data_IF_106709226042
#
_entry.id   IF_106709226042
#
_cell.length_a   1.000
_cell.length_b   1.000
_cell.length_c   1.000
_cell.angle_alpha   90.00
_cell.angle_beta   90.00
_cell.angle_gamma   90.00
#
_symmetry.space_group_name_H-M   'P 1'
#
loop_
_entity.id
_entity.type
_entity.pdbx_description
1 polymer ?
#
# COMPACT_ATOMS: atom_id res chain seq x y z
N UNK A 1 -21.51 -15.75 -43.01
CA UNK A 1 -20.32 -14.86 -43.04
C UNK A 1 -20.08 -13.53 -42.42
N UNK A 2 -20.68 -12.47 -43.46
CA UNK A 2 -20.43 -11.16 -42.82
C UNK A 2 -20.68 -11.06 -41.12
N UNK A 3 -21.66 -11.96 -40.67
CA UNK A 3 -22.51 -11.79 -39.27
C UNK A 3 -21.34 -11.99 -38.46
N UNK A 4 -20.73 -13.48 -38.54
CA UNK A 4 -19.63 -14.13 -37.92
C UNK A 4 -18.56 -13.41 -37.88
N UNK A 5 -17.83 -12.53 -39.21
CA UNK A 5 -17.02 -11.81 -38.76
C UNK A 5 -16.99 -10.63 -38.09
N UNK A 6 -18.25 -10.11 -38.21
CA UNK A 6 -18.54 -9.34 -37.14
C UNK A 6 -18.42 -9.04 -36.29
N UNK A 7 -18.86 -10.28 -35.49
CA UNK A 7 -19.19 -11.14 -33.80
C UNK A 7 -17.84 -11.31 -33.36
N UNK A 8 -16.83 -11.93 -33.91
CA UNK A 8 -15.62 -11.88 -34.20
C UNK A 8 -14.44 -10.62 -33.69
N UNK A 9 -14.90 -9.46 -34.47
CA UNK A 9 -14.58 -8.28 -33.89
C UNK A 9 -14.85 -7.68 -32.88
N UNK A 10 -16.10 -7.57 -32.87
CA UNK A 10 -17.06 -7.06 -31.26
C UNK A 10 -16.14 -7.89 -30.43
N UNK A 11 -15.97 -9.27 -30.35
CA UNK A 11 -15.30 -9.88 -28.70
C UNK A 11 -13.81 -9.50 -29.28
N UNK A 12 -13.40 -9.14 -30.24
CA UNK A 12 -11.86 -8.88 -30.22
C UNK A 12 -11.63 -7.34 -29.54
N UNK A 13 -12.74 -6.18 -29.57
CA UNK A 13 -12.18 -4.77 -29.53
C UNK A 13 -12.94 -4.98 -28.25
N UNK A 14 -13.97 -6.00 -27.43
CA UNK A 14 -14.20 -6.01 -26.38
C UNK A 14 -13.34 -6.52 -25.27
N UNK A 15 -11.87 -7.21 -25.54
CA UNK A 15 -11.14 -7.78 -24.87
C UNK A 15 -9.46 -6.98 -24.54
N UNK A 16 -9.26 -5.72 -25.85
CA UNK A 16 -8.69 -4.92 -25.84
C UNK A 16 -8.50 -4.01 -24.80
N UNK A 17 -9.67 -3.47 -24.02
CA UNK A 17 -9.86 -2.43 -22.72
C UNK A 17 -9.21 -3.00 -21.66
N UNK A 18 -8.15 -2.82 -20.91
CA UNK A 18 -7.49 -3.07 -19.81
C UNK A 18 -6.48 -3.84 -19.72
N UNK A 19 -5.33 -2.89 -20.27
CA UNK A 19 -4.32 -2.98 -20.16
C UNK A 19 -4.16 -2.04 -18.43
N UNK A 20 -4.47 -2.19 -17.04
CA UNK A 20 -3.91 -1.41 -16.00
C UNK A 20 -2.47 -1.58 -15.93
N UNK A 21 -2.13 -0.65 -16.01
CA UNK A 21 -0.55 -0.50 -16.06
C UNK A 21 -0.48 -0.57 -13.99
N UNK A 22 -0.29 -1.61 -13.44
CA UNK A 22 0.34 -1.99 -12.39
C UNK A 22 1.37 -1.25 -11.89
N UNK A 23 1.32 -0.03 -11.02
CA UNK A 23 2.14 0.96 -10.42
C UNK A 23 2.58 0.42 -9.21
N UNK A 24 3.25 -0.93 -9.12
CA UNK A 24 3.67 -1.66 -7.83
C UNK A 24 4.94 -0.89 -7.46
N UNK A 25 5.37 -0.64 -6.54
CA UNK A 25 6.49 -0.36 -6.14
C UNK A 25 8.01 -0.76 -6.16
N UNK A 26 8.66 -0.77 -6.81
CA UNK A 26 9.64 -1.78 -6.95
C UNK A 26 10.16 -2.66 -6.05
N UNK A 27 10.44 -3.46 -6.12
CA UNK A 27 10.55 -4.96 -4.57
C UNK A 27 11.84 -4.31 -3.78
N UNK A 28 13.12 -3.51 -4.97
CA UNK A 28 14.27 -2.54 -4.29
C UNK A 28 13.82 -1.33 -3.43
N UNK A 29 13.05 -0.58 -3.65
CA UNK A 29 12.32 0.47 -2.90
C UNK A 29 12.09 -0.37 -2.14
N UNK A 30 10.61 -0.61 -1.96
CA UNK A 30 9.90 -1.86 -1.19
C UNK A 30 10.92 -2.26 0.23
N UNK A 31 12.15 -2.50 0.00
CA UNK A 31 12.80 -3.24 1.12
C UNK A 31 13.86 -2.01 1.48
N UNK A 32 13.99 -0.74 0.51
CA UNK A 32 14.67 0.22 1.62
C UNK A 32 13.75 1.03 1.84
N UNK A 33 12.80 0.86 2.10
CA UNK A 33 11.46 2.13 2.70
C UNK A 33 11.46 1.20 3.81
N UNK A 34 11.29 -0.16 4.08
CA UNK A 34 11.03 -1.21 4.65
C UNK A 34 12.25 -0.94 6.22
N UNK A 35 13.44 -0.86 5.59
CA UNK A 35 14.73 -0.93 6.26
C UNK A 35 15.17 0.76 7.39
N UNK A 36 14.78 2.11 6.34
CA UNK A 36 14.29 2.46 7.04
C UNK A 36 13.29 2.71 8.19
N UNK A 37 12.20 2.10 7.90
CA UNK A 37 11.43 2.03 8.74
C UNK A 37 11.79 1.65 9.91
N UNK A 38 12.27 0.22 10.21
CA UNK A 38 12.85 -0.42 11.12
C UNK A 38 13.83 0.15 11.89
N UNK A 39 15.11 0.96 11.35
CA UNK A 39 15.93 1.79 11.86
C UNK A 39 15.48 3.10 12.64
N UNK A 40 13.98 3.44 12.08
CA UNK A 40 13.70 4.98 12.61
C UNK A 40 12.83 4.47 13.95
N UNK A 41 11.83 3.56 13.96
CA UNK A 41 11.54 2.18 14.91
C UNK A 41 12.63 2.41 16.10
N UNK A 42 13.17 1.44 15.68
CA UNK A 42 14.20 1.03 16.79
C UNK A 42 15.00 2.60 17.57
N UNK A 43 15.41 3.18 16.53
CA UNK A 43 16.23 4.64 16.78
C UNK A 43 15.55 5.76 17.71
N UNK A 44 13.73 5.88 17.65
CA UNK A 44 13.09 6.30 18.43
C UNK A 44 13.26 5.57 19.65
N UNK A 45 12.94 4.15 19.65
CA UNK A 45 12.98 3.79 21.33
C UNK A 45 11.27 3.86 21.21
N UNK A 46 10.32 3.52 20.07
CA UNK A 46 9.37 3.83 20.06
C UNK A 46 8.82 1.83 20.06
N UNK A 47 7.64 1.65 20.41
CA UNK A 47 7.11 0.07 20.53
C UNK A 47 6.79 -0.52 18.97
N UNK A 48 6.17 0.24 18.43
CA UNK A 48 5.85 -0.10 16.94
C UNK A 48 4.93 1.18 16.09
N UNK A 49 5.29 1.28 15.00
CA UNK A 49 5.07 2.19 13.71
C UNK A 49 4.70 2.19 12.60
N UNK A 50 3.75 2.90 12.30
CA UNK A 50 3.16 2.35 10.76
C UNK A 50 3.21 3.41 9.78
N UNK A 51 3.33 3.60 8.42
CA UNK A 51 3.76 4.20 7.46
C UNK A 51 2.73 3.79 6.38
N UNK A 52 2.54 4.92 5.80
CA UNK A 52 1.71 4.50 4.24
C UNK A 52 2.19 5.70 3.32
N UNK A 53 2.50 5.23 1.90
CA UNK A 53 2.71 5.93 1.18
C UNK A 53 2.15 5.56 -0.41
N UNK A 54 1.34 7.11 -0.59
CA UNK A 54 0.42 7.04 -2.15
C UNK A 54 1.37 7.80 -2.98
N UNK A 55 1.79 6.94 -3.68
CA UNK A 55 2.63 7.12 -5.29
C UNK A 55 2.31 6.59 -6.08
N UNK A 56 1.64 7.14 -7.51
CA UNK A 56 1.21 6.74 -8.71
C UNK A 56 -0.09 6.42 -8.85
N UNK A 57 -1.19 7.10 -7.52
CA UNK A 57 -2.19 6.30 -7.35
C UNK A 57 -2.62 5.79 -6.73
N UNK A 58 -1.27 4.60 -6.21
CA UNK A 58 -1.21 3.54 -5.84
C UNK A 58 -0.94 3.69 -3.94
N UNK A 59 -1.87 3.31 -2.56
CA UNK A 59 -1.07 3.20 -1.82
C UNK A 59 -0.70 2.10 -0.93
N UNK A 60 0.77 2.12 -0.45
CA UNK A 60 1.85 1.30 -0.28
C UNK A 60 2.05 1.56 1.26
N UNK A 61 1.72 0.06 2.55
CA UNK A 61 1.44 0.16 3.06
C UNK A 61 3.07 -0.55 3.97
N UNK A 62 3.81 0.17 5.20
CA UNK A 62 4.69 -0.62 6.09
C UNK A 62 4.60 -0.36 7.53
N UNK A 63 4.98 -1.25 8.29
CA UNK A 63 5.08 -1.56 9.76
C UNK A 63 6.20 -2.16 10.26
N UNK A 64 6.30 -1.51 11.47
CA UNK A 64 7.79 -1.94 12.18
C UNK A 64 7.06 -2.25 13.67
N UNK A 65 7.70 -3.18 14.30
CA UNK A 65 7.42 -3.36 16.16
C UNK A 65 6.34 -4.12 15.99
N UNK A 66 5.43 -3.21 17.42
CA UNK A 66 4.37 -3.93 18.04
C UNK A 66 3.14 -3.15 17.91
N UNK A 67 2.01 -3.02 17.81
CA UNK A 67 0.63 -2.26 18.01
C UNK A 67 0.65 -2.58 19.92
N UNK A 68 1.12 -3.95 20.34
CA UNK A 68 0.72 -3.82 21.84
C UNK A 68 2.32 -5.36 22.41
N UNK A 69 2.99 -4.76 22.98
CA UNK A 69 3.90 -5.40 23.82
C UNK A 69 3.27 -6.28 24.46
N UNK A 70 2.35 -6.19 25.60
CA UNK A 70 2.14 -7.50 26.61
C UNK A 70 1.47 -8.47 25.79
N UNK A 71 0.70 -8.01 24.68
CA UNK A 71 0.17 -9.71 23.71
C UNK A 71 0.72 -9.44 22.83
N UNK A 72 1.94 -9.15 22.56
CA UNK A 72 3.21 -9.67 21.48
C UNK A 72 2.34 -9.24 20.00
N UNK A 73 1.27 -8.27 19.51
CA UNK A 73 0.87 -8.04 18.61
C UNK A 73 1.66 -7.15 17.70
N UNK A 74 1.90 -7.48 16.31
CA UNK A 74 2.27 -7.12 15.40
C UNK A 74 1.58 -5.91 14.76
N UNK A 75 2.49 -4.48 15.08
CA UNK A 75 2.27 -3.36 14.57
C UNK A 75 1.82 -3.73 12.77
N UNK A 76 0.38 -3.41 12.17
CA UNK A 76 0.07 -3.62 10.66
C UNK A 76 -0.81 -2.35 10.48
N UNK A 77 -0.82 -2.13 8.84
CA UNK A 77 -1.89 -0.93 8.63
C UNK A 77 -3.42 -0.89 9.22
N UNK A 78 -3.88 -1.84 9.85
CA UNK A 78 -4.95 -1.99 10.70
C UNK A 78 -4.57 -1.75 12.36
N UNK A 79 -3.94 -1.25 12.28
CA UNK A 79 -3.31 -0.65 13.87
C UNK A 79 -3.91 0.73 14.08
N UNK A 80 -4.83 0.76 14.81
CA UNK A 80 -5.69 2.12 15.21
C UNK A 80 -4.64 3.17 15.99
N UNK A 81 -3.60 4.31 15.56
CA UNK A 81 -3.10 5.04 16.40
C UNK A 81 -3.86 6.67 17.09
N UNK A 82 -3.47 7.01 18.05
CA UNK A 82 -4.33 8.03 18.54
C UNK A 82 -3.25 9.46 17.59
N UNK A 83 -3.91 10.13 16.69
CA UNK A 83 -3.69 11.26 15.63
C UNK A 83 -2.79 12.31 16.56
N UNK A 84 -3.28 12.58 17.79
CA UNK A 84 -3.19 14.34 18.70
C UNK A 84 -3.64 15.25 17.92
N UNK A 85 -2.60 16.11 17.48
CA UNK A 85 -2.25 17.23 17.17
C UNK A 85 -2.53 17.16 15.29
N UNK A 86 -2.68 15.84 14.60
CA UNK A 86 -2.75 15.63 13.27
C UNK A 86 -4.27 15.69 13.23
N UNK A 87 -4.99 15.16 14.18
CA UNK A 87 -6.79 15.69 14.01
C UNK A 87 -6.96 16.86 13.56
N UNK A 88 -6.20 18.05 13.66
CA UNK A 88 -6.31 19.23 13.37
C UNK A 88 -7.08 19.71 11.72
N UNK A 89 -6.33 18.46 10.87
CA UNK A 89 -6.50 18.65 9.36
C UNK A 89 -8.05 18.40 9.24
N UNK A 90 -8.80 17.71 10.27
CA UNK A 90 -10.79 17.35 9.99
C UNK A 90 -11.12 18.57 10.41
N UNK A 91 -10.71 19.49 11.46
CA UNK A 91 -12.07 20.64 12.17
C UNK A 91 -11.48 22.03 11.88
#
# INVERSE_FOLDING_TARGET
MKKTIVFVLTIFILFSGFATQSYALSDSKSVAIQALLDDACRTSGVPGMSLSILADGEVFYFSSGYADLEKGLSASENTLYELASVSKAFT
#
